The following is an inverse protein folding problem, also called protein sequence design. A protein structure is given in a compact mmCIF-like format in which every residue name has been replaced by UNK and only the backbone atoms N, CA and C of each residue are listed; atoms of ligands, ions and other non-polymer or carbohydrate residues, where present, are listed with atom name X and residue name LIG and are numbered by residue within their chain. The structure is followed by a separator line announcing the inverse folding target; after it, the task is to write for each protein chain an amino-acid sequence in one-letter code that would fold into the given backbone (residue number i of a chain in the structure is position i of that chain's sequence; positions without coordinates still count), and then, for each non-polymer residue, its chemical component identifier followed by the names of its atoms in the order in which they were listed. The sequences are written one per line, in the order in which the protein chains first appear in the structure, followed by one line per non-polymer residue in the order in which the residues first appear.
data_IF_636872380849
#
_entry.id   IF_636872380849
#
_cell.length_a   1.000
_cell.length_b   1.000
_cell.length_c   1.000
_cell.angle_alpha   90.00
_cell.angle_beta   90.00
_cell.angle_gamma   90.00
#
_symmetry.space_group_name_H-M   'P 1'
#
loop_
_entity.id
_entity.type
_entity.pdbx_description
1 polymer ?
#
# COMPACT_ATOMS: atom_id res chain seq x y z
N UNK A 1 -1.96 -19.44 -11.82
CA UNK A 1 -2.40 -21.16 -12.98
C UNK A 1 -2.33 -22.60 -12.18
N UNK A 2 -0.93 -22.97 -11.93
CA UNK A 2 -0.73 -23.91 -11.23
C UNK A 2 -1.55 -24.21 -10.53
N UNK A 3 -1.96 -23.99 -9.18
CA UNK A 3 -2.48 -23.94 -8.28
C UNK A 3 -4.22 -24.07 -8.66
N UNK A 4 -4.72 -23.32 -9.73
CA UNK A 4 -5.68 -23.49 -10.16
C UNK A 4 -6.22 -25.10 -11.43
N UNK A 5 -5.12 -25.51 -11.88
CA UNK A 5 -4.85 -26.58 -12.94
C UNK A 5 -5.15 -27.81 -11.90
N UNK A 6 -4.00 -27.88 -10.66
CA UNK A 6 -3.97 -28.63 -9.64
C UNK A 6 -5.40 -28.87 -8.86
N UNK A 7 -6.14 -27.92 -8.55
CA UNK A 7 -7.39 -28.25 -8.00
C UNK A 7 -8.24 -28.83 -8.40
N UNK A 8 -7.99 -28.39 -9.88
CA UNK A 8 -9.42 -28.48 -10.79
C UNK A 8 -9.55 -29.18 -11.79
N UNK A 9 -8.23 -30.17 -11.70
CA UNK A 9 -7.97 -31.18 -12.72
C UNK A 9 -7.90 -30.73 -14.52
N UNK A 10 -7.86 -29.42 -14.77
CA UNK A 10 -7.72 -28.55 -15.92
C UNK A 10 -6.45 -28.43 -16.19
N UNK A 11 -5.77 -28.49 -17.21
CA UNK A 11 -5.06 -28.70 -17.90
C UNK A 11 -4.37 -27.52 -17.39
N UNK A 12 -3.15 -26.62 -17.54
CA UNK A 12 -2.32 -25.41 -17.62
C UNK A 12 -2.53 -24.72 -19.44
N UNK A 13 -3.01 -25.32 -20.58
CA UNK A 13 -3.13 -24.88 -21.51
C UNK A 13 -4.34 -24.14 -21.53
N UNK A 14 -5.60 -25.19 -21.47
CA UNK A 14 -6.71 -24.50 -21.45
C UNK A 14 -6.91 -23.35 -20.14
N UNK A 15 -6.31 -23.20 -19.27
CA UNK A 15 -6.68 -22.26 -18.03
C UNK A 15 -5.87 -20.99 -18.52
N UNK A 16 -4.54 -21.22 -19.39
CA UNK A 16 -3.83 -19.83 -20.26
C UNK A 16 -4.77 -19.92 -21.51
N UNK A 17 -5.47 -20.41 -22.07
CA UNK A 17 -6.40 -20.39 -23.58
C UNK A 17 -7.68 -19.51 -22.93
N UNK A 18 -8.66 -19.72 -21.94
CA UNK A 18 -9.56 -19.17 -20.74
C UNK A 18 -9.07 -18.28 -20.53
N UNK A 19 -8.02 -17.46 -19.67
CA UNK A 19 -7.34 -16.12 -19.46
C UNK A 19 -7.52 -14.93 -20.37
N UNK A 20 -6.66 -15.76 -21.65
CA UNK A 20 -6.59 -15.08 -22.90
C UNK A 20 -7.96 -14.56 -23.15
N UNK A 21 -8.96 -15.46 -23.21
CA UNK A 21 -10.40 -15.25 -23.88
C UNK A 21 -11.01 -14.13 -22.60
N UNK A 22 -11.02 -14.64 -21.24
CA UNK A 22 -11.52 -13.75 -20.66
C UNK A 22 -10.64 -12.41 -19.82
N UNK A 23 -9.57 -12.34 -20.45
CA UNK A 23 -8.67 -11.68 -19.65
C UNK A 23 -8.92 -11.33 -18.16
N UNK A 24 -9.01 -12.06 -17.26
CA UNK A 24 -9.21 -12.46 -15.92
C UNK A 24 -9.01 -13.80 -15.65
N UNK A 25 -7.46 -14.05 -14.59
CA UNK A 25 -7.70 -15.80 -13.87
C UNK A 25 -8.61 -15.80 -13.06
N UNK A 26 -9.46 -14.96 -12.62
CA UNK A 26 -10.32 -14.92 -10.99
C UNK A 26 -11.40 -15.27 -11.76
N UNK A 27 -11.98 -14.81 -12.98
CA UNK A 27 -13.08 -15.42 -13.24
C UNK A 27 -12.97 -16.91 -14.03
N UNK A 28 -11.83 -17.14 -14.65
CA UNK A 28 -11.36 -18.50 -14.91
C UNK A 28 -11.00 -19.62 -13.76
N UNK A 29 -11.09 -18.89 -12.52
CA UNK A 29 -10.93 -19.61 -11.50
C UNK A 29 -12.44 -19.68 -10.44
N UNK A 30 -13.17 -18.85 -10.75
CA UNK A 30 -14.63 -19.33 -10.35
C UNK A 30 -15.27 -20.16 -11.04
N UNK A 31 -15.13 -20.23 -12.65
CA UNK A 31 -15.88 -20.93 -13.31
C UNK A 31 -15.20 -22.46 -13.14
N UNK A 32 -13.57 -22.58 -13.05
CA UNK A 32 -13.67 -23.97 -12.49
C UNK A 32 -13.75 -24.61 -11.80
N UNK A 33 -14.16 -23.46 -10.49
CA UNK A 33 -14.70 -23.96 -8.76
C UNK A 33 -15.97 -24.28 -9.09
N UNK A 34 -17.20 -23.78 -9.89
CA UNK A 34 -18.31 -23.99 -10.43
C UNK A 34 -18.64 -25.78 -10.71
N UNK A 35 -17.43 -26.02 -11.31
CA UNK A 35 -17.78 -27.05 -12.58
C UNK A 35 -17.28 -28.33 -11.56
N UNK A 36 -16.93 -28.24 -10.07
CA UNK A 36 -16.51 -29.37 -9.04
C UNK A 36 -17.48 -29.52 -8.07
N UNK A 37 -18.35 -30.94 -8.11
CA UNK A 37 -19.02 -31.75 -7.36
C UNK A 37 -18.09 -32.02 -5.85
N UNK A 38 -18.23 -31.53 -5.06
CA UNK A 38 -17.59 -31.99 -3.78
C UNK A 38 -18.56 -33.00 -2.77
N UNK A 39 -17.98 -34.11 -2.56
CA UNK A 39 -18.43 -34.62 -1.75
C UNK A 39 -18.32 -34.33 -0.25
N UNK A 40 -17.66 -33.21 0.23
CA UNK A 40 -17.45 -33.21 1.90
C UNK A 40 -17.21 -31.55 1.73
N UNK A 41 -18.34 -30.97 2.53
CA UNK A 41 -17.63 -29.30 1.93
C UNK A 41 -16.41 -29.39 3.38
N UNK A 42 -15.55 -28.49 3.16
CA UNK A 42 -14.41 -27.79 4.10
C UNK A 42 -15.11 -27.11 4.77
N UNK A 43 -14.29 -26.31 5.48
CA UNK A 43 -14.50 -24.94 6.95
C UNK A 43 -14.60 -23.94 5.47
N UNK A 44 -15.76 -23.12 5.95
CA UNK A 44 -15.52 -21.54 5.53
C UNK A 44 -14.12 -20.67 5.74
N UNK A 45 -14.09 -20.05 4.33
CA UNK A 45 -12.78 -19.44 5.05
C UNK A 45 -13.45 -17.55 5.55
N UNK A 46 -12.12 -17.41 6.48
CA UNK A 46 -12.88 -16.08 7.37
C UNK A 46 -11.69 -15.03 6.92
N UNK A 47 -11.88 -13.84 6.65
CA UNK A 47 -11.24 -13.29 6.67
C UNK A 47 -9.88 -12.79 6.96
N UNK A 48 -9.84 -12.91 8.21
CA UNK A 48 -8.46 -13.67 9.24
C UNK A 48 -7.76 -14.40 8.59
N UNK A 49 -8.31 -15.58 8.15
CA UNK A 49 -7.50 -16.86 7.89
C UNK A 49 -7.26 -17.11 6.54
N UNK A 50 -7.80 -16.32 5.52
CA UNK A 50 -7.11 -16.06 4.38
C UNK A 50 -5.86 -15.42 4.46
N UNK A 51 -6.25 -13.58 5.02
CA UNK A 51 -5.22 -13.01 5.44
C UNK A 51 -3.76 -13.55 5.99
N UNK A 52 -4.09 -14.43 7.21
CA UNK A 52 -2.72 -15.00 7.38
C UNK A 52 -1.77 -15.84 6.58
N UNK A 53 -3.06 -16.53 6.08
CA UNK A 53 -2.22 -17.58 4.78
C UNK A 53 -1.44 -16.80 3.70
N UNK A 54 -1.91 -15.41 3.27
CA UNK A 54 -1.71 -14.81 2.33
C UNK A 54 -0.40 -13.55 3.18
N UNK A 55 0.25 -13.91 4.26
CA UNK A 55 0.91 -13.36 5.09
C UNK A 55 2.11 -14.70 4.97
N UNK A 56 1.45 -15.79 5.34
CA UNK A 56 2.44 -17.05 5.36
C UNK A 56 3.09 -17.20 3.93
N UNK A 57 2.43 -17.36 2.58
CA UNK A 57 2.68 -17.04 1.36
C UNK A 57 3.94 -16.34 1.05
N UNK A 58 3.64 -14.90 1.52
CA UNK A 58 4.68 -13.89 1.35
C UNK A 58 5.50 -14.42 2.40
N UNK A 59 5.74 -14.57 3.38
CA UNK A 59 7.42 -15.15 4.48
C UNK A 59 7.79 -16.33 3.94
N UNK A 60 7.40 -17.07 2.82
CA UNK A 60 7.70 -18.30 2.31
C UNK A 60 9.10 -17.95 1.46
N UNK A 61 10.31 -18.26 2.10
CA UNK A 61 11.44 -18.59 1.13
C UNK A 61 12.46 -19.72 1.25
N UNK A 62 13.51 -19.94 -0.13
CA UNK A 62 14.64 -20.70 0.26
C UNK A 62 13.88 -21.91 -0.94
N UNK A 63 14.58 -23.29 -0.25
CA UNK A 63 14.73 -24.32 -1.36
C UNK A 63 12.69 -24.80 -1.21
N UNK A 64 12.38 -24.99 -2.28
CA UNK A 64 11.25 -25.77 -1.96
C UNK A 64 9.84 -25.04 -1.76
N UNK A 65 10.15 -23.61 -1.79
CA UNK A 65 9.28 -22.30 -1.43
C UNK A 65 8.18 -22.60 -2.35
N UNK A 66 8.41 -22.41 -3.76
CA UNK A 66 7.35 -22.35 -4.94
C UNK A 66 6.42 -23.19 -4.41
N UNK A 67 6.25 -24.51 -4.04
CA UNK A 67 5.76 -26.01 -3.88
C UNK A 67 4.59 -25.60 -2.98
N UNK A 68 5.50 -25.27 -1.79
CA UNK A 68 4.90 -24.37 -0.74
C UNK A 68 3.56 -23.43 -0.52
N UNK A 69 3.93 -22.95 -1.28
CA UNK A 69 2.81 -21.63 -1.48
C UNK A 69 2.09 -22.14 -2.78
N UNK A 70 2.36 -22.98 -3.86
CA UNK A 70 1.38 -23.81 -4.77
C UNK A 70 -0.14 -24.39 -3.49
N UNK A 71 0.61 -25.68 -2.34
CA UNK A 71 -0.46 -25.81 -1.61
C UNK A 71 -1.02 -25.41 -1.00
N UNK A 72 -0.43 -23.78 -0.77
CA UNK A 72 -0.99 -23.17 0.08
C UNK A 72 -2.53 -22.68 0.13
N UNK A 73 -2.07 -22.15 -1.23
CA UNK A 73 -2.88 -21.88 -2.48
C UNK A 73 -4.29 -22.40 -2.90
N UNK A 74 -4.11 -23.96 -2.44
CA UNK A 74 -4.76 -24.89 -3.58
C UNK A 74 -5.88 -25.16 -2.14
N UNK A 75 -5.25 -25.28 -0.61
CA UNK A 75 -6.40 -25.17 0.27
C UNK A 75 -6.75 -24.49 0.67
N UNK A 76 -6.68 -23.11 0.09
CA UNK A 76 -7.53 -21.94 0.11
C UNK A 76 -8.73 -21.85 -0.98
N UNK A 77 -8.08 -21.87 -2.32
CA UNK A 77 -8.92 -22.50 -3.22
C UNK A 77 -10.32 -23.58 -3.25
N UNK A 78 -9.52 -24.62 -2.78
CA UNK A 78 -10.74 -25.76 -2.63
C UNK A 78 -11.93 -25.40 -1.57
N UNK A 79 -11.32 -24.53 -0.75
CA UNK A 79 -12.75 -24.11 -0.01
C UNK A 79 -13.58 -23.09 -0.15
N UNK A 80 -13.16 -22.40 -1.60
CA UNK A 80 -14.29 -21.41 -1.60
C UNK A 80 -15.01 -21.23 -2.48
N UNK A 81 -15.93 -20.87 -1.80
CA UNK A 81 -17.43 -20.66 -2.00
C UNK A 81 -18.28 -19.40 -3.12
N UNK A 82 -18.96 -19.90 -4.22
CA UNK A 82 -19.14 -18.97 -4.90
C UNK A 82 -18.08 -17.63 -6.09
N UNK A 83 -18.01 -16.31 -5.64
CA UNK A 83 -17.04 -15.39 -5.91
C UNK A 83 -15.48 -14.94 -5.10
N UNK A 84 -15.85 -16.14 -4.31
CA UNK A 84 -14.60 -16.15 -3.26
C UNK A 84 -13.05 -16.20 -4.27
N UNK A 85 -12.90 -17.52 -4.76
CA UNK A 85 -11.97 -17.82 -6.02
C UNK A 85 -11.71 -16.88 -6.68
N UNK A 86 -12.92 -16.04 -7.32
CA UNK A 86 -12.28 -15.13 -7.98
C UNK A 86 -11.32 -14.05 -7.21
N UNK A 87 -12.02 -13.35 -6.47
CA UNK A 87 -11.33 -12.11 -5.32
C UNK A 87 -10.12 -13.09 -4.96
N UNK A 88 -9.73 -14.12 -4.48
CA UNK A 88 -8.84 -14.87 -4.05
C UNK A 88 -7.64 -14.66 -5.04
N UNK A 89 -7.66 -15.52 -6.62
CA UNK A 89 -6.47 -15.41 -7.51
C UNK A 89 -6.80 -13.64 -8.31
N UNK A 90 -7.86 -12.92 -7.93
CA UNK A 90 -7.32 -11.48 -8.06
C UNK A 90 -6.12 -11.33 -7.21
N UNK A 91 -6.90 -10.97 -5.93
CA UNK A 91 -5.20 -10.82 -5.05
C UNK A 91 -4.01 -11.12 -4.98
N UNK A 92 -3.86 -12.75 -5.98
CA UNK A 92 -3.20 -12.71 -5.33
C UNK A 92 -2.37 -12.74 -6.89
N UNK A 93 -2.57 -12.23 -7.98
CA UNK A 93 -2.28 -11.83 -9.36
C UNK A 93 -1.86 -10.42 -9.06
N UNK A 94 -2.02 -9.51 -8.02
CA UNK A 94 -2.18 -7.93 -7.89
C UNK A 94 -3.19 -6.91 -8.84
N UNK A 95 -4.39 -7.96 -9.10
CA UNK A 95 -5.21 -7.01 -10.26
C UNK A 95 -6.95 -7.29 -9.61
N UNK A 96 -6.67 -6.35 -8.46
CA UNK A 96 -8.15 -7.10 -7.82
C UNK A 96 -9.42 -6.52 -8.45
N UNK A 97 -9.69 -5.39 -9.57
CA UNK A 97 -10.42 -4.55 -10.35
C UNK A 97 -11.73 -4.55 -10.00
N UNK A 98 -11.78 -3.48 -8.95
CA UNK A 98 -12.91 -3.38 -7.52
C UNK A 98 -13.68 -2.18 -8.23
N UNK A 99 -12.63 -1.10 -8.72
CA UNK A 99 -12.73 0.21 -9.37
C UNK A 99 -12.53 0.89 -7.74
N UNK A 100 -11.83 0.37 -7.08
CA UNK A 100 -11.56 1.35 -5.80
C UNK A 100 -10.00 1.24 -4.91
N UNK A 101 -9.81 1.82 -4.35
CA UNK A 101 -8.60 1.99 -3.68
C UNK A 101 -8.14 2.65 -2.43
N UNK A 102 -6.75 2.84 -2.24
CA UNK A 102 -6.64 3.50 -1.04
C UNK A 102 -7.84 4.42 -0.33
N UNK A 103 -7.49 5.83 -1.36
CA UNK A 103 -8.55 7.06 -1.15
C UNK A 103 -9.64 6.69 -0.90
N UNK A 104 -10.59 5.71 -1.68
CA UNK A 104 -11.73 5.08 -1.71
C UNK A 104 -12.39 4.07 0.04
N UNK A 105 -11.07 3.55 0.14
CA UNK A 105 -10.85 2.67 1.67
C UNK A 105 -10.98 4.11 3.13
N UNK A 106 -10.17 5.04 3.02
CA UNK A 106 -9.82 5.79 4.01
C UNK A 106 -11.64 6.42 4.06
N UNK A 107 -11.80 7.03 3.16
CA UNK A 107 -12.79 7.61 2.89
C UNK A 107 -14.26 6.36 3.71
N UNK A 108 -14.31 4.89 3.12
CA UNK A 108 -15.20 4.60 3.48
C UNK A 108 -14.86 3.81 4.91
N UNK A 109 -13.67 4.55 5.72
CA UNK A 109 -13.51 4.20 7.31
C UNK A 109 -13.94 5.26 8.18
N UNK A 110 -13.36 6.45 7.43
CA UNK A 110 -13.93 7.48 8.11
C UNK A 110 -15.54 7.65 8.17
N UNK A 111 -16.32 7.44 7.23
CA UNK A 111 -17.42 6.77 7.16
C UNK A 111 -18.43 6.16 8.10
N UNK A 112 -17.39 5.33 8.36
CA UNK A 112 -17.85 4.15 9.26
C UNK A 112 -17.92 4.52 10.69
N UNK A 113 -16.69 5.84 11.04
CA UNK A 113 -16.36 6.33 12.36
C UNK A 113 -17.25 7.13 12.63
N UNK A 114 -17.96 7.91 11.93
CA UNK A 114 -19.16 8.64 11.89
C UNK A 114 -20.39 7.72 12.14
N UNK A 115 -20.87 6.89 10.97
CA UNK A 115 -22.16 6.39 11.06
C UNK A 115 -22.55 5.37 12.21
N UNK A 116 -21.20 4.29 12.60
CA UNK A 116 -21.09 3.71 13.47
C UNK A 116 -19.96 4.17 14.57
N UNK A 117 -19.90 4.99 15.87
CA UNK A 117 -18.69 4.84 16.59
C UNK A 117 -17.88 4.05 17.00
N UNK A 118 -16.90 3.91 16.71
CA UNK A 118 -15.48 2.92 17.59
C UNK A 118 -16.00 2.78 18.94
N UNK A 119 -15.07 2.26 19.97
CA UNK A 119 -15.16 2.23 21.39
C UNK A 119 -16.65 2.20 21.91
N UNK A 120 -17.57 1.71 21.53
CA UNK A 120 -18.86 1.40 22.62
C UNK A 120 -18.88 0.39 23.19
N UNK A 121 -19.34 0.42 24.24
CA UNK A 121 -19.80 -1.23 25.17
C UNK A 121 -20.77 -1.90 23.71
N UNK A 122 -20.69 -3.49 24.45
CA UNK A 122 -21.73 -4.25 23.62
C UNK A 122 -22.48 -4.36 24.38
N UNK A 123 -23.58 -4.46 23.91
CA UNK A 123 -23.87 -3.99 22.63
C UNK A 123 -23.90 -2.23 22.38
N UNK A 124 -23.60 -2.46 21.09
CA UNK A 124 -22.95 -1.04 20.35
C UNK A 124 -25.00 -0.28 20.78
N UNK A 125 -25.26 1.16 21.31
CA UNK A 125 -26.19 1.63 21.45
C UNK A 125 -26.10 2.31 20.00
N UNK A 126 -25.10 2.79 19.20
CA UNK A 126 -25.18 3.68 17.91
C UNK A 126 -24.64 3.50 16.51
N UNK A 127 -25.73 1.82 16.05
CA UNK A 127 -25.59 1.90 15.07
C UNK A 127 -25.43 2.40 13.55
N UNK A 128 -26.48 3.32 13.95
CA UNK A 128 -26.48 4.45 12.76
C UNK A 128 -26.77 5.85 13.44
N UNK A 129 -25.70 7.25 13.63
CA UNK A 129 -25.96 8.15 14.18
C UNK A 129 -26.51 8.94 12.90
N UNK A 130 -26.01 8.75 11.65
CA UNK A 130 -27.23 9.52 10.46
C UNK A 130 -28.70 9.77 10.64
N UNK A 131 -29.23 9.13 11.14
CA UNK A 131 -30.73 8.91 11.39
C UNK A 131 -30.96 9.87 12.71
N UNK A 132 -29.85 10.34 13.42
CA UNK A 132 -30.12 11.15 14.66
C UNK A 132 -29.72 12.74 14.43
N UNK A 133 -28.92 13.15 13.00
CA UNK A 133 -28.52 14.20 12.72
C UNK A 133 -29.11 14.49 11.39
N UNK A 134 -29.36 15.70 11.23
CA UNK A 134 -29.70 16.59 9.90
C UNK A 134 -28.32 15.97 8.81
N UNK A 135 -29.01 15.91 7.80
CA UNK A 135 -27.76 15.60 6.69
C UNK A 135 -25.99 16.42 6.48
N UNK A 136 -26.73 18.06 6.96
CA UNK A 136 -25.49 19.04 7.06
C UNK A 136 -24.48 18.70 7.92
N UNK A 137 -25.45 18.35 9.25
CA UNK A 137 -24.37 17.86 10.24
C UNK A 137 -23.43 17.13 10.39
N UNK A 138 -24.23 16.13 9.49
CA UNK A 138 -23.78 14.39 9.28
C UNK A 138 -22.46 14.80 8.29
N UNK A 139 -22.62 15.68 6.94
CA UNK A 139 -21.66 15.76 6.13
C UNK A 139 -20.80 16.26 6.83
N UNK A 140 -21.07 17.45 7.66
CA UNK A 140 -19.66 18.40 8.36
C UNK A 140 -18.92 17.53 9.39
N UNK A 141 -19.70 16.68 9.86
CA UNK A 141 -18.83 15.66 11.34
C UNK A 141 -18.10 14.70 10.35
N UNK A 142 -18.45 13.98 9.20
CA UNK A 142 -17.56 13.32 8.00
C UNK A 142 -16.55 13.85 7.13
N UNK A 143 -17.10 15.03 6.43
CA UNK A 143 -15.43 15.89 6.28
C UNK A 143 -14.76 16.10 7.16
N UNK A 144 -14.87 16.43 8.67
CA UNK A 144 -13.73 16.58 9.58
C UNK A 144 -12.86 15.12 9.68
N UNK A 145 -13.77 14.06 10.45
CA UNK A 145 -13.03 12.68 10.27
C UNK A 145 -12.59 12.27 9.09
N UNK A 146 -13.17 12.47 8.00
CA UNK A 146 -12.44 12.02 6.82
C UNK A 146 -11.21 12.71 6.73
N UNK A 147 -10.99 14.04 7.10
CA UNK A 147 -9.66 15.03 7.13
C UNK A 147 -8.90 14.72 7.66
N UNK A 148 -9.05 14.36 8.75
CA UNK A 148 -8.31 13.64 10.12
C UNK A 148 -7.46 12.59 9.80
N UNK A 149 -8.43 11.22 9.43
CA UNK A 149 -7.79 9.86 9.32
C UNK A 149 -7.23 10.44 8.08
N UNK A 150 -7.36 10.74 7.11
CA UNK A 150 -6.17 10.86 5.63
C UNK A 150 -4.85 11.49 6.24
N UNK A 151 -5.34 13.19 7.06
CA UNK A 151 -4.17 13.34 7.23
C UNK A 151 -3.12 12.91 8.14
N UNK A 152 -3.70 11.77 9.21
CA UNK A 152 -2.86 10.97 10.12
C UNK A 152 -2.01 9.74 8.74
N UNK A 153 -3.00 9.00 7.85
CA UNK A 153 -2.24 8.43 6.67
C UNK A 153 -1.17 8.69 6.10
N UNK A 154 -1.05 9.91 5.80
CA UNK A 154 -0.28 10.44 4.91
C UNK A 154 1.05 11.00 5.70
N UNK A 155 0.99 11.12 6.78
CA UNK A 155 1.84 11.61 8.33
C UNK A 155 2.53 9.79 8.19
N UNK A 156 1.32 8.71 8.56
CA UNK A 156 1.57 7.60 9.16
C UNK A 156 1.09 6.86 8.03
N UNK A 157 1.15 6.16 7.22
CA UNK A 157 0.84 5.09 6.64
C UNK A 157 0.78 3.86 6.94
N UNK A 158 0.32 3.78 8.04
CA UNK A 158 0.53 2.12 8.88
C UNK A 158 -0.64 1.95 9.68
N UNK A 159 -1.52 0.57 8.93
CA UNK A 159 -2.86 0.55 9.35
C UNK A 159 -2.72 -0.02 10.55
N UNK A 160 -1.66 -0.78 10.89
CA UNK A 160 -0.81 -1.70 12.31
C UNK A 160 -0.81 -0.43 13.15
N UNK A 161 -1.03 0.68 13.34
CA UNK A 161 -0.54 1.58 14.29
C UNK A 161 -1.77 2.70 13.87
N UNK A 162 -2.38 2.61 13.51
CA UNK A 162 -3.86 3.52 13.29
C UNK A 162 -4.90 2.75 13.67
N UNK A 163 -5.26 1.43 12.99
CA UNK A 163 -6.38 0.79 13.38
C UNK A 163 -6.45 0.61 14.53
N UNK A 164 -5.47 0.30 16.01
CA UNK A 164 -6.04 -0.25 17.12
C UNK A 164 -6.21 0.84 17.71
N UNK A 165 -5.37 2.25 17.69
CA UNK A 165 -6.00 3.64 18.64
C UNK A 165 -6.87 4.57 17.71
N UNK A 166 -7.72 4.04 16.47
CA UNK A 166 -9.19 4.10 15.74
C UNK A 166 -10.05 3.39 16.72
N UNK A 167 -9.83 2.24 17.00
CA UNK A 167 -10.37 1.34 17.87
C UNK A 167 -10.80 1.72 19.25
N UNK A 168 -9.37 1.79 20.17
CA UNK A 168 -9.24 2.14 21.37
C UNK A 168 -9.58 3.69 22.03
N UNK A 169 -9.29 4.30 20.84
CA UNK A 169 -9.01 6.29 21.24
C UNK A 169 -10.06 6.89 20.83
N UNK A 170 -10.74 6.59 19.40
CA UNK A 170 -11.61 7.02 18.63
C UNK A 170 -10.68 8.19 17.94
N UNK A 171 -11.02 8.34 16.47
CA UNK A 171 -10.31 9.09 15.19
C UNK A 171 -10.09 10.44 15.54
N UNK A 172 -10.29 11.01 16.42
CA UNK A 172 -9.92 12.63 17.11
C UNK A 172 -8.67 12.40 17.63
N UNK A 173 -8.21 11.62 18.11
CA UNK A 173 -7.26 11.29 19.21
C UNK A 173 -6.14 10.80 18.34
N UNK A 174 -6.11 10.40 16.93
CA UNK A 174 -5.24 9.38 16.04
C UNK A 174 -4.08 10.34 15.75
N UNK A 175 -4.44 11.86 15.66
CA UNK A 175 -3.12 12.71 15.43
C UNK A 175 -2.02 12.42 16.20
N UNK A 176 -2.49 12.13 17.91
CA UNK A 176 -1.83 12.33 19.30
C UNK A 176 -0.52 11.38 19.02
N UNK A 177 -1.12 9.93 18.64
CA UNK A 177 -0.44 8.27 18.37
C UNK A 177 0.39 8.28 17.41
N UNK A 178 -0.12 8.65 16.54
CA UNK A 178 0.13 8.54 15.05
C UNK A 178 0.80 9.59 13.90
N UNK A 179 1.83 9.91 14.54
CA UNK A 179 2.33 11.28 14.11
C UNK A 179 3.68 10.93 12.97
N UNK A 180 3.86 12.08 12.08
CA UNK A 180 5.02 11.96 11.42
C UNK A 180 6.73 11.73 12.18
N UNK A 181 7.16 10.56 12.41
CA UNK A 181 8.18 10.10 12.73
C UNK A 181 9.15 9.66 12.16
N UNK A 182 10.55 9.97 12.25
CA UNK A 182 12.02 9.70 11.44
C UNK A 182 11.59 8.07 11.79
N UNK A 183 12.03 7.63 10.64
CA UNK A 183 12.04 5.99 10.52
C UNK A 183 10.40 5.18 10.28
N UNK A 184 9.35 5.97 10.24
CA UNK A 184 8.45 6.02 8.97
C UNK A 184 8.37 6.19 8.31
N UNK A 185 8.36 5.88 7.02
CA UNK A 185 8.07 6.45 5.57
C UNK A 185 6.69 7.46 5.41
N UNK A 186 6.49 8.46 4.97
CA UNK A 186 5.25 9.28 4.68
C UNK A 186 5.39 9.30 3.30
N UNK A 187 3.87 9.47 3.05
CA UNK A 187 3.58 9.73 1.74
C UNK A 187 3.86 10.87 1.19
N UNK A 188 4.33 10.59 0.03
CA UNK A 188 5.64 11.95 -0.64
C UNK A 188 4.36 13.10 -1.52
N UNK A 189 4.42 14.38 -1.62
CA UNK A 189 4.17 15.46 -2.35
C UNK A 189 3.88 15.02 -3.73
N UNK A 190 2.55 14.74 -4.35
CA UNK A 190 3.14 14.39 -6.07
C UNK A 190 2.48 15.53 -6.91
N UNK A 191 3.38 15.64 -8.06
CA UNK A 191 2.90 16.85 -9.03
C UNK A 191 2.10 16.81 -10.30
N UNK A 192 1.40 17.26 -10.23
CA UNK A 192 0.44 17.77 -10.97
C UNK A 192 0.77 17.84 -12.66
N UNK A 193 0.73 16.86 -13.69
CA UNK A 193 0.71 17.47 -15.35
C UNK A 193 0.22 18.47 -15.52
N UNK A 194 1.48 19.92 -16.15
CA UNK A 194 0.83 20.40 -16.65
C UNK A 194 1.32 21.12 -18.11
N UNK A 195 0.21 21.16 -19.30
CA UNK A 195 0.75 21.47 -20.44
C UNK A 195 1.97 23.00 -20.76
N UNK A 196 1.85 23.54 -20.10
CA UNK A 196 2.12 24.87 -20.25
C UNK A 196 2.73 26.08 -19.28
N UNK A 197 3.16 26.96 -19.73
CA UNK A 197 3.17 28.13 -18.54
C UNK A 197 2.51 28.66 -17.76
N UNK A 198 1.46 29.19 -19.03
CA UNK A 198 -0.13 29.52 -18.40
C UNK A 198 -0.96 29.25 -17.36
N UNK A 199 -1.26 27.41 -17.48
CA UNK A 199 -1.50 27.23 -16.32
C UNK A 199 -1.04 26.86 -15.27
N UNK A 200 0.16 26.97 -15.34
CA UNK A 200 1.06 27.15 -13.92
C UNK A 200 0.43 28.94 -13.36
N UNK A 201 0.73 29.62 -14.04
CA UNK A 201 0.35 30.95 -13.65
C UNK A 201 -1.07 31.17 -13.38
N UNK A 202 -1.87 30.67 -13.53
CA UNK A 202 -3.04 30.49 -13.80
C UNK A 202 -3.72 29.86 -12.21
N UNK A 203 -3.10 28.17 -12.19
CA UNK A 203 -3.13 27.82 -11.27
C UNK A 203 -2.65 28.65 -9.56
N UNK A 204 -1.64 29.24 -9.67
CA UNK A 204 -0.58 30.05 -9.13
C UNK A 204 -0.84 31.53 -8.60
N UNK A 205 -2.52 32.23 -9.49
CA UNK A 205 -2.52 33.47 -9.70
C UNK A 205 -2.73 33.85 -8.02
N UNK A 206 -2.05 35.17 -7.71
CA UNK A 206 -1.84 35.83 -6.91
C UNK A 206 -0.74 35.03 -5.83
N UNK A 207 -0.02 33.66 -6.19
CA UNK A 207 0.34 33.29 -4.84
C UNK A 207 2.25 33.37 -5.67
N UNK A 208 2.97 33.43 -4.85
CA UNK A 208 4.59 33.31 -5.17
C UNK A 208 4.56 31.63 -5.15
N UNK A 209 5.53 31.72 -6.61
CA UNK A 209 5.90 29.99 -6.25
C UNK A 209 7.44 30.37 -6.65
N UNK A 210 8.01 29.02 -6.59
CA UNK A 210 9.68 28.66 -6.95
C UNK A 210 9.82 27.27 -8.48
N UNK A 211 11.05 27.75 -9.18
CA UNK A 211 10.89 26.54 -9.88
C UNK A 211 12.56 25.69 -9.70
N UNK A 212 12.02 24.57 -9.75
CA UNK A 212 13.36 23.28 -9.33
C UNK A 212 13.28 22.76 -10.55
N UNK A 213 14.89 22.02 -10.92
CA UNK A 213 14.96 21.32 -11.64
C UNK A 213 14.21 19.34 -10.94
N UNK A 214 13.50 19.06 -12.38
CA UNK A 214 12.82 18.09 -12.59
C UNK A 214 14.19 17.36 -12.66
N UNK A 215 14.94 16.21 -11.22
CA UNK A 215 15.69 15.26 -12.16
C UNK A 215 15.41 14.20 -11.98
N UNK A 216 15.93 13.42 -13.14
CA UNK A 216 15.77 12.42 -13.58
C UNK A 216 16.66 10.96 -12.93
N UNK A 217 15.69 10.42 -11.51
CA UNK A 217 16.11 9.37 -10.77
C UNK A 217 15.49 8.87 -9.73
N UNK A 218 15.59 8.51 -9.21
CA UNK A 218 14.44 7.77 -7.97
C UNK A 218 14.57 8.71 -6.51
N UNK A 219 13.42 9.01 -6.38
CA UNK A 219 12.95 9.55 -5.26
C UNK A 219 13.10 8.55 -3.81
N UNK A 220 13.92 9.29 -3.31
CA UNK A 220 14.65 8.99 -2.15
C UNK A 220 14.21 9.89 -0.44
N UNK A 221 13.46 9.41 0.10
CA UNK A 221 12.74 9.67 1.51
C UNK A 221 14.31 9.33 2.45
N UNK A 222 14.62 10.15 2.63
CA UNK A 222 16.17 10.30 3.64
C UNK A 222 15.30 10.59 5.30
N UNK A 223 15.43 9.57 6.58
CA UNK A 223 14.89 9.83 7.50
C UNK A 223 15.99 9.77 8.55
N UNK A 224 16.49 10.70 9.24
CA UNK A 224 17.42 10.80 9.75
C UNK A 224 17.34 10.79 11.90
N UNK A 225 17.80 9.71 12.49
CA UNK A 225 17.24 10.23 13.89
C UNK A 225 18.61 9.63 14.68
N UNK A 226 19.18 10.59 15.10
CA UNK A 226 20.79 9.88 15.53
C UNK A 226 21.67 9.64 14.59
N UNK A 227 22.33 8.22 14.94
CA UNK A 227 22.72 7.69 14.17
C UNK A 227 21.62 6.48 13.30
N UNK A 228 20.51 6.55 13.54
CA UNK A 228 19.47 5.61 12.82
C UNK A 228 19.11 6.37 11.43
N UNK A 229 19.68 5.95 10.63
CA UNK A 229 19.43 6.53 8.77
C UNK A 229 18.19 5.35 7.90
N UNK A 230 17.35 5.93 7.48
CA UNK A 230 16.63 4.76 6.63
C UNK A 230 16.61 5.77 5.31
N UNK A 231 16.23 5.15 4.27
CA UNK A 231 15.55 5.59 3.16
C UNK A 231 14.70 4.73 2.45
N UNK A 232 13.60 5.47 1.94
CA UNK A 232 12.24 5.08 1.49
C UNK A 232 12.54 5.31 -0.06
N UNK A 233 11.41 4.65 -0.58
CA UNK A 233 10.95 5.50 -1.82
C UNK A 233 9.81 6.06 -2.02
N UNK A 234 9.54 6.28 -3.49
CA UNK A 234 8.22 6.94 -3.38
C UNK A 234 7.07 6.30 -2.80
N UNK A 235 6.61 4.38 -2.75
CA UNK A 235 5.91 3.75 -2.46
C UNK A 235 6.37 3.54 -1.03
N UNK A 236 7.12 4.06 -0.48
CA UNK A 236 6.72 3.41 1.01
C UNK A 236 8.34 2.08 0.71
N UNK A 237 9.03 1.83 -0.20
CA UNK A 237 9.55 0.56 0.22
C UNK A 237 11.28 0.82 1.07
N UNK A 238 11.60 0.33 1.58
CA UNK A 238 12.57 0.44 2.45
C UNK A 238 13.93 -0.12 1.65
N UNK A 239 14.29 1.11 1.05
CA UNK A 239 15.64 1.06 0.45
C UNK A 239 17.03 1.08 1.17
N UNK A 240 17.10 1.32 2.33
CA UNK A 240 18.32 1.61 3.14
C UNK A 240 19.42 0.90 2.71
N UNK A 241 19.42 -0.89 2.16
CA UNK A 241 20.46 -1.53 2.05
C UNK A 241 20.92 -1.19 0.49
N UNK A 242 20.02 -0.32 -0.41
CA UNK A 242 20.17 -0.03 -1.67
C UNK A 242 21.21 0.95 -2.10
N UNK A 243 21.52 1.50 -0.60
CA UNK A 243 22.37 2.65 -0.12
C UNK A 243 23.17 3.17 0.58
N UNK A 244 23.81 2.15 0.79
CA UNK A 244 25.18 2.03 1.89
C UNK A 244 26.22 3.07 1.86
N UNK A 245 26.26 3.61 0.14
CA UNK A 245 27.15 5.15 -0.13
C UNK A 245 26.42 6.35 0.20
N UNK A 246 25.04 6.36 0.35
CA UNK A 246 24.78 7.20 1.29
C UNK A 246 24.68 7.43 2.75
N UNK A 247 24.39 6.45 3.19
CA UNK A 247 24.90 6.24 4.69
C UNK A 247 26.08 6.42 4.81
N UNK A 248 27.19 5.97 4.16
CA UNK A 248 28.39 6.79 4.50
C UNK A 248 28.43 7.90 4.30
N UNK A 249 27.63 8.74 4.07
CA UNK A 249 27.98 10.45 3.62
C UNK A 249 27.16 11.13 4.52
N UNK A 250 26.00 10.81 4.50
CA UNK A 250 24.65 11.33 5.22
C UNK A 250 25.81 12.45 7.02
N UNK A 251 26.09 11.80 7.57
CA UNK A 251 26.94 12.39 8.50
C UNK A 251 27.61 13.58 8.17
N UNK A 252 28.18 13.58 7.25
CA UNK A 252 29.27 14.42 6.56
C UNK A 252 28.38 15.81 5.50
N UNK A 253 26.78 15.84 5.41
CA UNK A 253 25.91 16.32 4.78
C UNK A 253 25.25 17.16 5.70
N UNK A 254 25.34 16.87 7.20
CA UNK A 254 24.62 17.43 8.19
C UNK A 254 25.41 18.68 9.15
N UNK A 255 24.65 19.31 9.35
CA UNK A 255 25.41 20.23 10.87
C UNK A 255 25.32 19.90 12.12
N UNK A 256 26.12 20.17 12.53
CA UNK A 256 26.32 19.34 14.24
C UNK A 256 25.17 19.39 14.44
N UNK A 257 24.81 20.40 14.88
CA UNK A 257 23.02 21.09 15.71
C UNK A 257 21.68 19.78 14.98
N UNK A 258 21.83 19.09 13.84
CA UNK A 258 20.62 18.54 13.16
C UNK A 258 20.46 17.15 14.07
N UNK A 259 19.86 17.00 15.14
CA UNK A 259 19.53 15.65 15.83
C UNK A 259 18.92 14.54 15.23
N UNK A 260 17.67 15.55 14.45
CA UNK A 260 16.68 14.43 13.28
C UNK A 260 15.94 15.63 12.49
N UNK A 261 15.84 14.63 11.05
CA UNK A 261 15.16 15.51 10.13
C UNK A 261 14.53 13.95 8.76
N UNK A 262 14.11 14.74 8.16
CA UNK A 262 13.53 13.89 6.67
C UNK A 262 13.75 14.90 6.06
N UNK A 263 14.75 14.38 4.66
CA UNK A 263 14.55 14.66 3.81
C UNK A 263 13.74 14.34 2.85
N UNK A 264 13.60 14.98 1.48
CA UNK A 264 12.84 14.81 0.49
C UNK A 264 13.92 14.79 -1.04
N UNK A 265 14.40 13.88 -1.65
CA UNK A 265 15.42 14.19 -1.92
C UNK A 265 15.34 12.89 -3.82
N UNK A 266 16.09 13.64 -4.55
CA UNK A 266 16.51 12.78 -5.87
C UNK A 266 17.31 11.68 -6.05
N UNK A 267 17.40 10.61 -5.90
CA UNK A 267 18.92 9.79 -6.25
C UNK A 267 19.14 9.81 -7.32
N UNK A 268 20.31 10.71 -7.94
CA UNK A 268 20.71 10.99 -9.42
C UNK A 268 21.88 9.54 -9.66
N UNK A 269 22.19 9.32 -10.70
CA UNK A 269 23.74 8.81 -10.92
C UNK A 269 24.08 9.76 -11.44
N UNK A 270 25.80 9.22 -11.16
CA UNK A 270 26.35 10.68 -11.15
C UNK A 270 28.02 10.46 -11.42
N UNK A 271 28.42 10.62 -12.85
CA UNK A 271 30.05 10.25 -13.34
C UNK A 271 31.15 10.77 -12.87
N UNK A 272 31.44 10.22 -11.73
CA UNK A 272 32.91 10.66 -10.75
C UNK A 272 33.84 11.67 -11.88
N UNK A 273 33.98 11.13 -12.67
CA UNK A 273 35.14 11.54 -13.71
C UNK A 273 34.71 13.06 -14.42
N UNK A 274 34.20 12.56 -15.40
CA UNK A 274 33.59 13.76 -15.88
C UNK A 274 32.43 14.59 -14.88
N UNK A 275 32.18 14.32 -14.04
CA UNK A 275 31.33 15.32 -12.83
C UNK A 275 30.01 15.81 -13.58
N UNK A 276 29.18 14.83 -14.43
CA UNK A 276 28.15 14.73 -15.11
C UNK A 276 26.93 13.79 -14.46
N UNK A 277 25.64 14.40 -14.59
CA UNK A 277 24.97 13.35 -14.35
C UNK A 277 24.25 12.48 -15.49
N UNK A 278 24.38 11.12 -14.66
CA UNK A 278 24.14 9.95 -16.08
C UNK A 278 22.41 9.96 -15.70
N UNK A 279 22.14 9.05 -17.41
CA UNK A 279 20.67 8.98 -17.20
C UNK A 279 19.88 7.72 -16.09
N UNK A 280 18.46 7.61 -16.16
CA UNK A 280 17.97 6.79 -15.48
C UNK A 280 18.69 5.37 -15.24
N UNK A 281 18.38 4.68 -16.51
CA UNK A 281 18.73 3.82 -16.87
C UNK A 281 20.18 3.00 -16.43
N UNK A 282 20.81 3.99 -16.21
CA UNK A 282 22.42 3.89 -15.41
C UNK A 282 22.37 3.42 -13.91
N UNK A 283 21.19 4.98 -13.46
CA UNK A 283 20.69 4.13 -12.13
C UNK A 283 19.99 2.70 -12.15
N UNK A 284 19.13 2.60 -12.64
CA UNK A 284 18.50 1.29 -12.66
C UNK A 284 19.10 0.42 -12.64
N UNK A 285 20.82 0.12 -13.26
CA UNK A 285 21.08 -1.25 -13.21
C UNK A 285 21.52 -1.52 -11.76
N UNK A 286 21.73 -0.33 -10.30
CA UNK A 286 22.04 -0.24 -8.81
C UNK A 286 21.34 -1.55 -8.61
N UNK A 287 21.95 -2.53 -7.83
CA UNK A 287 21.11 -3.79 -7.27
C UNK A 287 20.68 -3.93 -5.86
N UNK A 288 19.43 -3.98 -5.69
CA UNK A 288 18.38 -3.41 -4.56
C UNK A 288 18.45 -3.97 -3.61
N UNK A 289 19.35 -5.38 -3.72
CA UNK A 289 19.36 -5.93 -2.06
C UNK A 289 20.80 -6.48 -1.65
N UNK A 290 21.78 -6.09 -1.39
CA UNK A 290 22.95 -7.24 -0.16
C UNK A 290 22.37 -7.83 0.30
N UNK A 291 22.30 -9.45 -0.07
CA UNK A 291 22.42 -10.36 0.50
C UNK A 291 23.70 -10.13 1.01
N UNK A 292 23.79 -9.52 2.73
CA UNK A 292 24.37 -10.06 3.46
C UNK A 292 24.17 -11.34 3.93
#
# INVERSE_FOLDING_TARGET
MKAIALSTGRSLVQIKSDCQILGDLGLVAEQSKANQRMIFQPTRLTVKGVFDKLKEIANLTGHASQTKKVEKIQTMFVACKKSEARFLIRSLTGKLRIGLAEQSVLQALALTCVTTPPNQEYPPQDLNTSTKMSSETFKTEYDKQALILKTTYCECPNYDMIIPRLLSDGIEKLPDFCKLTPGIPLKPMLAHPTKGIQEVLQRFDGLKFTCEWKYDGERAQIHMKGKDVFIFSRNQENNTSKYPDILARIDKCKSTEVESCILDCEAVAWDRENKVIQPFQVLSTRKRKVIL
#
